data_IF_705057110837
#
_entry.id   IF_705057110837
#
_cell.length_a   1.000
_cell.length_b   1.000
_cell.length_c   1.000
_cell.angle_alpha   90.00
_cell.angle_beta   90.00
_cell.angle_gamma   90.00
#
_symmetry.space_group_name_H-M   'P 1'
#
loop_
_entity.id
_entity.type
_entity.pdbx_description
1 polymer ?
#
# COMPACT_ATOMS: atom_id res chain seq x y z
N UNK A 1 -5.45 -17.52 -7.50
CA UNK A 1 -5.19 -16.52 -6.93
C UNK A 1 -5.51 -15.57 -7.72
N UNK A 2 -6.28 -14.10 -7.36
CA UNK A 2 -5.89 -13.12 -8.37
C UNK A 2 -4.47 -13.24 -8.77
N UNK A 3 -3.96 -12.55 -9.87
CA UNK A 3 -2.85 -12.20 -10.43
C UNK A 3 -2.72 -10.70 -10.55
N UNK A 4 -1.39 -9.99 -10.16
CA UNK A 4 -1.46 -8.92 -9.80
C UNK A 4 -0.95 -8.27 -11.22
N UNK A 5 -1.65 -7.07 -11.61
CA UNK A 5 -1.47 -6.51 -12.44
C UNK A 5 0.40 -5.90 -12.30
N UNK A 6 0.92 -6.61 -13.09
CA UNK A 6 2.71 -5.97 -13.22
C UNK A 6 3.27 -5.76 -14.13
N UNK A 7 3.94 -4.40 -13.95
CA UNK A 7 4.42 -4.01 -14.82
C UNK A 7 6.50 -3.95 -15.18
N UNK A 8 7.09 -4.45 -16.23
CA UNK A 8 8.56 -4.62 -16.38
C UNK A 8 9.02 -2.87 -16.63
N UNK A 9 10.31 -2.77 -16.45
CA UNK A 9 10.78 -1.83 -16.38
C UNK A 9 10.96 -1.30 -17.92
N UNK A 10 10.67 -0.30 -18.65
CA UNK A 10 10.83 -0.51 -20.09
C UNK A 10 9.54 -0.41 -20.85
N UNK A 11 8.38 -0.84 -20.13
CA UNK A 11 6.82 -1.37 -20.64
C UNK A 11 6.70 -0.22 -20.73
N UNK A 12 5.87 0.10 -22.50
CA UNK A 12 4.58 0.35 -22.78
C UNK A 12 3.38 0.64 -22.47
N UNK A 13 3.16 1.56 -21.09
CA UNK A 13 1.69 0.99 -20.52
C UNK A 13 0.92 2.22 -21.20
N UNK A 14 -0.37 1.67 -21.76
CA UNK A 14 -1.54 2.33 -22.05
C UNK A 14 -2.51 1.61 -21.12
N UNK A 15 -2.96 2.62 -20.63
CA UNK A 15 -3.97 2.18 -19.69
C UNK A 15 -5.75 2.67 -19.70
N UNK A 16 -6.02 2.82 -21.05
CA UNK A 16 -7.08 2.34 -21.54
C UNK A 16 -7.28 0.60 -21.74
N UNK A 17 -6.17 -0.30 -21.78
CA UNK A 17 -5.62 -1.95 -21.72
C UNK A 17 -6.13 -2.13 -20.49
N UNK A 18 -6.15 -1.33 -19.80
CA UNK A 18 -6.64 -1.91 -18.54
C UNK A 18 -8.00 -2.08 -17.94
N UNK A 19 -8.65 -3.02 -17.80
CA UNK A 19 -10.16 -2.97 -17.19
C UNK A 19 -10.05 -2.67 -15.71
N UNK A 20 -10.79 -1.52 -15.63
CA UNK A 20 -11.14 -1.31 -14.10
C UNK A 20 -12.43 -1.50 -13.76
N UNK A 21 -13.11 -2.54 -13.86
CA UNK A 21 -14.18 -3.68 -13.76
C UNK A 21 -13.47 -5.16 -13.42
N UNK A 22 -12.06 -5.59 -13.90
CA UNK A 22 -11.47 -7.03 -13.95
C UNK A 22 -11.84 -7.72 -12.69
N UNK A 23 -12.22 -8.66 -12.41
CA UNK A 23 -12.31 -9.22 -11.41
C UNK A 23 -11.74 -10.71 -11.95
N UNK A 24 -10.67 -11.01 -11.28
CA UNK A 24 -9.94 -12.67 -11.48
C UNK A 24 -10.37 -14.03 -10.83
N UNK A 25 -11.29 -14.83 -11.53
CA UNK A 25 -11.86 -15.74 -11.11
C UNK A 25 -13.67 -15.14 -10.77
N UNK A 26 -14.05 -16.89 -10.30
CA UNK A 26 -15.30 -16.49 -9.59
C UNK A 26 -15.51 -16.25 -7.53
N UNK A 27 -15.61 -14.94 -8.12
CA UNK A 27 -15.85 -14.56 -6.27
C UNK A 27 -17.13 -13.96 -6.68
N UNK A 28 -17.60 -14.59 -5.16
CA UNK A 28 -18.72 -13.97 -4.68
C UNK A 28 -18.27 -12.81 -3.51
N UNK A 29 -19.29 -11.96 -3.19
CA UNK A 29 -18.97 -11.10 -2.10
C UNK A 29 -18.30 -12.01 -1.27
N UNK A 30 -19.16 -12.74 -0.27
CA UNK A 30 -18.97 -13.43 0.96
C UNK A 30 -17.94 -14.60 0.62
N UNK A 31 -17.46 -15.47 -0.97
CA UNK A 31 -15.95 -15.31 -0.46
C UNK A 31 -14.81 -14.67 -0.65
N UNK A 32 -14.95 -13.44 -0.80
CA UNK A 32 -14.11 -12.39 -1.25
C UNK A 32 -14.05 -12.00 0.27
N UNK A 33 -14.60 -11.53 1.19
CA UNK A 33 -14.77 -11.16 2.40
C UNK A 33 -14.32 -12.39 3.55
N UNK A 34 -14.02 -13.62 3.05
CA UNK A 34 -13.68 -14.50 3.90
C UNK A 34 -12.26 -14.69 3.41
N UNK A 35 -12.08 -14.08 2.05
CA UNK A 35 -10.23 -14.41 1.59
C UNK A 35 -9.47 -13.38 2.32
N UNK A 36 -10.76 -12.09 2.48
CA UNK A 36 -9.95 -11.55 2.89
C UNK A 36 -9.82 -11.11 4.61
N UNK A 37 -10.29 -11.81 5.29
CA UNK A 37 -9.91 -12.43 6.43
C UNK A 37 -8.59 -13.23 6.76
N UNK A 38 -9.15 -14.21 5.83
CA UNK A 38 -7.75 -15.20 5.73
C UNK A 38 -6.22 -14.40 5.65
N UNK A 39 -6.52 -13.41 4.61
CA UNK A 39 -5.24 -12.87 4.39
C UNK A 39 -4.42 -11.69 5.43
N UNK A 40 -5.96 -11.12 5.67
CA UNK A 40 -5.68 -10.20 7.31
C UNK A 40 -4.70 -10.73 8.30
N UNK A 41 -5.08 -12.34 8.71
CA UNK A 41 -4.60 -13.01 9.62
C UNK A 41 -3.14 -13.26 9.09
N UNK A 42 -3.10 -13.65 8.05
CA UNK A 42 -1.96 -14.15 7.11
C UNK A 42 -0.59 -13.06 7.20
N UNK A 43 -1.52 -11.76 6.85
CA UNK A 43 -0.23 -10.65 7.13
C UNK A 43 -0.27 -10.01 8.26
N UNK A 44 -0.98 -10.47 9.13
CA UNK A 44 -0.42 -10.17 10.93
C UNK A 44 0.94 -10.73 11.52
N UNK A 45 0.69 -12.47 10.86
CA UNK A 45 1.18 -12.88 11.67
C UNK A 45 3.06 -12.78 10.64
N UNK A 46 2.52 -12.01 9.48
CA UNK A 46 4.50 -11.56 8.38
C UNK A 46 4.55 -10.57 8.81
N UNK A 47 3.88 -9.28 9.54
CA UNK A 47 4.06 -8.07 9.68
C UNK A 47 4.64 -8.31 11.26
N UNK A 48 3.93 -9.15 12.12
CA UNK A 48 5.41 -9.48 13.40
C UNK A 48 6.56 -10.27 13.11
N UNK A 49 6.77 -10.88 12.39
CA UNK A 49 7.91 -11.38 11.57
C UNK A 49 8.75 -10.46 10.93
N UNK A 50 8.62 -9.04 10.28
CA UNK A 50 9.04 -8.04 9.67
C UNK A 50 9.53 -7.53 11.35
N UNK A 51 8.32 -7.22 12.22
CA UNK A 51 8.95 -6.44 13.13
C UNK A 51 10.22 -7.01 14.09
N UNK A 52 9.70 -8.26 14.29
CA UNK A 52 10.50 -9.34 15.15
C UNK A 52 12.24 -9.49 14.38
N UNK A 53 12.04 -9.64 13.00
CA UNK A 53 13.78 -9.66 12.51
C UNK A 53 14.13 -8.30 12.15
N UNK A 54 13.80 -7.26 12.56
CA UNK A 54 14.25 -5.79 12.41
C UNK A 54 15.08 -5.49 11.50
N UNK A 55 15.37 -6.36 9.92
CA UNK A 55 15.93 -6.29 8.86
C UNK A 55 15.95 -5.83 8.03
N UNK A 56 14.74 -5.94 7.14
CA UNK A 56 13.64 -5.53 6.66
C UNK A 56 12.50 -4.29 6.63
N UNK A 57 12.45 -3.73 5.87
CA UNK A 57 11.35 -2.22 5.75
C UNK A 57 10.08 -3.12 4.67
N UNK A 58 8.90 -2.39 4.60
CA UNK A 58 8.04 -2.40 3.64
C UNK A 58 7.23 -1.13 3.52
N UNK A 59 7.05 -0.31 2.42
CA UNK A 59 6.57 0.18 1.93
C UNK A 59 5.74 0.37 0.90
N UNK A 60 4.43 0.80 1.34
CA UNK A 60 3.42 0.34 0.42
C UNK A 60 2.82 1.70 -0.22
N UNK A 61 3.10 2.53 -1.65
CA UNK A 61 2.88 3.26 -2.49
C UNK A 61 1.62 3.06 -2.68
N UNK A 62 0.29 3.87 -2.64
CA UNK A 62 -1.23 4.12 -2.77
C UNK A 62 -1.08 5.42 -3.53
N UNK A 63 -1.36 5.25 -4.61
CA UNK A 63 -1.98 6.38 -5.63
C UNK A 63 -2.99 5.49 -7.20
N UNK A 64 -3.81 6.95 -7.40
CA UNK A 64 -4.83 6.96 -7.90
C UNK A 64 -6.10 7.97 -7.74
N UNK A 65 -6.62 8.04 -8.76
CA UNK A 65 -7.79 9.47 -8.60
C UNK A 65 -8.34 9.99 -7.48
N UNK A 66 -9.19 10.33 -6.74
CA UNK A 66 -9.75 10.69 -5.47
C UNK A 66 -11.18 9.83 -5.98
N UNK A 67 -11.32 9.91 -4.90
CA UNK A 67 -12.86 8.42 -4.48
C UNK A 67 -12.49 7.23 -4.85
N UNK A 68 -10.99 7.01 -5.62
CA UNK A 68 -10.55 5.87 -6.03
C UNK A 68 -10.38 4.69 -5.15
N UNK A 69 -10.83 4.44 -3.82
CA UNK A 69 -10.97 3.62 -2.54
C UNK A 69 -9.58 4.06 -1.74
N UNK A 70 -8.82 4.31 -1.99
CA UNK A 70 -6.85 3.94 -1.00
C UNK A 70 -7.32 4.06 -0.01
N UNK A 71 -8.15 5.10 0.96
CA UNK A 71 -8.60 5.13 2.17
C UNK A 71 -9.41 3.97 2.57
N UNK A 72 -10.01 2.88 2.04
CA UNK A 72 -10.44 2.16 2.21
C UNK A 72 -9.81 0.66 2.45
N UNK A 73 -8.43 0.69 1.48
CA UNK A 73 -8.11 -0.35 1.33
C UNK A 73 -6.65 -0.29 2.70
N UNK A 74 -6.38 0.72 2.91
CA UNK A 74 -5.26 1.70 3.99
C UNK A 74 -6.12 0.92 5.11
N UNK A 75 -7.43 1.28 5.37
CA UNK A 75 -8.54 0.67 6.75
C UNK A 75 -8.09 -1.01 6.31
N UNK A 76 -8.50 -1.38 5.44
CA UNK A 76 -8.62 -2.99 5.76
C UNK A 76 -7.11 -3.66 5.85
N UNK A 77 -6.11 -3.05 5.47
CA UNK A 77 -4.71 -3.49 6.00
C UNK A 77 -4.08 -3.46 7.00
N UNK A 78 -4.74 -2.45 7.89
CA UNK A 78 -4.84 -1.39 9.16
C UNK A 78 -5.19 -2.70 9.95
N UNK A 79 -6.54 -2.92 9.45
CA UNK A 79 -7.21 -4.20 10.93
C UNK A 79 -6.37 -5.52 11.41
N UNK A 80 -5.33 -6.12 10.41
CA UNK A 80 -4.59 -7.01 10.85
C UNK A 80 -3.17 -6.63 11.43
N UNK A 81 -2.63 -5.45 11.60
CA UNK A 81 -1.46 -4.61 11.70
C UNK A 81 -1.35 -4.42 12.92
N UNK A 82 -0.43 -4.50 14.15
CA UNK A 82 0.24 -3.40 15.02
C UNK A 82 0.16 -2.36 14.59
N UNK A 83 -0.42 -0.78 15.31
CA UNK A 83 -0.24 0.24 14.57
C UNK A 83 1.21 0.85 15.32
N UNK A 84 1.91 -0.33 16.39
CA UNK A 84 3.34 -0.12 16.43
C UNK A 84 4.41 0.21 15.30
N UNK A 85 4.14 -0.61 14.66
CA UNK A 85 4.99 -1.22 13.48
C UNK A 85 4.61 -0.82 12.00
N UNK A 86 3.59 0.01 12.34
CA UNK A 86 2.75 0.62 10.63
C UNK A 86 2.87 1.50 11.04
N UNK A 87 3.45 2.89 10.04
CA UNK A 87 3.24 3.99 9.98
C UNK A 87 2.74 4.49 8.87
N UNK A 88 1.00 5.42 8.13
CA UNK A 88 0.95 5.95 7.29
C UNK A 88 1.05 7.61 7.58
N UNK A 89 1.55 7.95 5.88
CA UNK A 89 1.84 9.43 5.55
C UNK A 89 1.05 9.66 4.08
N UNK A 90 0.19 10.82 4.45
CA UNK A 90 -0.39 10.75 3.56
C UNK A 90 0.33 12.45 3.09
N UNK A 91 0.41 12.25 1.62
CA UNK A 91 1.38 13.33 1.30
C UNK A 91 -0.15 14.26 0.49
N UNK A 92 -0.18 15.86 0.54
CA UNK A 92 -0.99 16.60 0.65
C UNK A 92 0.03 17.59 -0.17
N UNK A 93 -1.10 19.01 -0.73
CA UNK A 93 -0.38 19.66 -1.17
C UNK A 93 1.35 20.11 -0.15
N UNK A 94 2.34 20.64 -0.70
CA UNK A 94 3.85 21.04 0.10
C UNK A 94 3.56 22.26 1.14
N UNK A 95 4.28 21.93 2.12
CA UNK A 95 4.29 23.17 2.60
C UNK A 95 5.40 24.30 2.09
N UNK A 96 5.73 25.39 2.62
CA UNK A 96 7.05 26.40 1.89
C UNK A 96 8.08 25.73 2.18
N UNK A 97 8.01 25.06 3.76
CA UNK A 97 9.58 24.60 3.88
C UNK A 97 9.82 23.33 3.01
N UNK A 98 8.31 22.45 2.48
CA UNK A 98 9.03 21.48 1.63
C UNK A 98 9.00 22.11 0.12
N UNK A 99 8.96 22.74 -0.30
CA UNK A 99 9.30 23.87 -1.29
C UNK A 99 10.56 24.26 -1.39
N UNK A 100 10.94 24.85 -0.54
CA UNK A 100 12.00 25.17 -0.23
C UNK A 100 13.38 24.11 -0.50
N UNK A 101 13.40 23.02 -0.27
CA UNK A 101 13.89 21.44 -0.72
C UNK A 101 13.14 20.71 -2.52
N UNK A 102 14.23 19.89 -2.48
CA UNK A 102 13.74 18.85 -3.61
C UNK A 102 12.68 18.69 -3.13
N UNK A 103 12.10 17.83 -4.33
CA UNK A 103 10.53 16.91 -3.97
C UNK A 103 10.70 16.00 -3.71
N UNK A 104 11.97 15.07 -3.09
CA UNK A 104 12.52 13.95 -2.65
C UNK A 104 12.51 13.86 -1.04
N UNK A 105 13.31 15.34 -1.05
CA UNK A 105 13.29 15.49 0.33
C UNK A 105 12.12 14.81 1.25
N UNK A 106 11.12 15.57 1.43
CA UNK A 106 9.65 15.18 2.37
C UNK A 106 9.41 13.44 2.35
N UNK A 107 9.62 12.69 1.08
CA UNK A 107 9.32 11.50 0.92
C UNK A 107 10.55 10.61 1.25
N UNK A 108 11.79 11.26 1.43
CA UNK A 108 12.85 10.28 1.84
C UNK A 108 12.84 10.47 3.39
N UNK A 109 12.48 11.52 4.09
CA UNK A 109 12.10 11.89 5.44
C UNK A 109 10.97 10.66 5.92
N UNK A 110 10.02 10.36 5.03
CA UNK A 110 8.93 9.53 5.43
C UNK A 110 8.92 8.03 5.51
N UNK A 111 10.12 7.70 4.92
CA UNK A 111 10.63 5.81 4.94
C UNK A 111 10.51 5.21 6.02
N UNK A 112 9.82 3.78 5.82
CA UNK A 112 9.70 2.98 6.79
C UNK A 112 11.01 2.96 7.19
N UNK A 113 11.05 2.41 9.15
CA UNK A 113 12.54 2.28 9.31
C UNK A 113 12.51 0.61 9.32
N UNK A 114 13.57 -0.09 9.61
CA UNK A 114 14.00 -1.53 9.67
C UNK A 114 12.80 -1.86 10.52
N UNK A 115 11.87 -3.17 10.00
CA UNK A 115 11.00 -3.38 11.25
C UNK A 115 9.93 -3.30 11.16
N UNK A 116 9.58 -2.38 10.29
CA UNK A 116 8.43 -1.25 9.76
C UNK A 116 7.74 -1.62 8.47
N UNK A 117 6.50 -1.26 8.69
CA UNK A 117 5.72 -1.12 7.37
C UNK A 117 5.40 0.57 7.21
N UNK A 118 5.76 1.29 6.02
CA UNK A 118 5.23 2.32 5.76
C UNK A 118 4.27 2.25 5.14
N UNK A 119 3.10 3.37 4.82
CA UNK A 119 1.96 3.25 3.75
C UNK A 119 2.34 5.11 3.61
N UNK A 120 2.55 4.97 2.06
CA UNK A 120 2.02 6.47 1.35
C UNK A 120 0.71 6.35 0.76
N UNK A 121 0.10 7.59 1.19
CA UNK A 121 -1.21 7.76 0.27
C UNK A 121 -1.29 9.14 -0.16
N UNK A 122 -0.80 8.98 -1.33
CA UNK A 122 -0.38 10.17 -2.43
C UNK A 122 1.00 9.16 -1.84
N UNK A 123 2.10 9.76 -2.91
CA UNK A 123 3.46 9.41 -2.67
C UNK A 123 4.08 10.98 -3.93
#
# INVERSE_FOLDING_TARGET
MPKPITFEPGDKIDLKNVDPSRVDGDWSKRSAYKRIRENTQASRDLAYRLYAENRRALLLVLQGMDTAGKDGTIRTVMTGINPQSCQITPFKQPSVEELDHDFLWRIHNAVPRRGNIGIFNRS
#
